data_IF_422937854723
#
_entry.id   IF_422937854723
#
_cell.length_a   1.000
_cell.length_b   1.000
_cell.length_c   1.000
_cell.angle_alpha   90.00
_cell.angle_beta   90.00
_cell.angle_gamma   90.00
#
_symmetry.space_group_name_H-M   'P 1'
#
loop_
_entity.id
_entity.type
_entity.pdbx_description
1 polymer ?
#
# COMPACT_ATOMS: atom_id res chain seq x y z
N UNK A 1 -7.47 5.76 -9.18
CA UNK A 1 -8.49 6.65 -8.03
C UNK A 1 -7.01 7.60 -7.97
N UNK A 2 -7.58 8.92 -7.85
CA UNK A 2 -6.74 9.39 -7.53
C UNK A 2 -6.52 10.22 -5.71
N UNK A 3 -4.99 10.33 -5.56
CA UNK A 3 -4.85 11.09 -4.25
C UNK A 3 -3.52 11.91 -4.61
N UNK A 4 -3.50 13.51 -3.68
CA UNK A 4 -3.05 14.21 -3.91
C UNK A 4 -2.30 13.83 -2.16
N UNK A 5 -1.17 14.33 -2.04
CA UNK A 5 -0.85 13.66 -0.56
C UNK A 5 0.71 15.26 -1.20
N UNK A 6 1.39 15.69 -0.15
CA UNK A 6 2.16 16.69 0.33
C UNK A 6 2.49 17.21 -0.98
N UNK A 7 1.23 17.56 -1.69
CA UNK A 7 2.02 18.77 -3.03
C UNK A 7 2.58 17.16 -4.25
N UNK A 8 2.08 16.17 -4.47
CA UNK A 8 2.18 15.26 -5.13
C UNK A 8 0.93 14.74 -5.47
N UNK A 9 0.90 14.31 -7.03
CA UNK A 9 -0.53 13.27 -7.39
C UNK A 9 -0.12 11.85 -7.63
N UNK A 10 -0.43 11.22 -6.90
CA UNK A 10 -0.49 9.45 -7.14
C UNK A 10 -1.59 9.31 -8.00
N UNK A 11 -1.75 8.20 -8.80
CA UNK A 11 -2.83 7.37 -9.68
C UNK A 11 -2.73 5.89 -9.03
N UNK A 12 -3.55 5.56 -8.61
CA UNK A 12 -3.69 3.94 -7.74
C UNK A 12 -4.75 3.34 -8.39
N UNK A 13 -4.34 2.14 -9.27
CA UNK A 13 -5.29 1.12 -9.50
C UNK A 13 -6.07 0.38 -8.07
N UNK A 14 -7.36 0.73 -8.40
CA UNK A 14 -8.39 -0.51 -7.66
C UNK A 14 -8.32 -1.71 -7.93
N UNK A 15 -8.36 -2.82 -7.00
CA UNK A 15 -8.39 -4.00 -7.18
C UNK A 15 -9.67 -4.58 -7.71
N UNK A 16 -9.97 -5.96 -8.50
CA UNK A 16 -11.59 -5.65 -9.15
C UNK A 16 -12.23 -5.77 -7.45
N UNK A 17 -11.92 -6.76 -6.48
CA UNK A 17 -13.12 -7.04 -5.17
C UNK A 17 -12.59 -6.19 -4.44
N UNK A 18 -12.06 -4.86 -4.71
CA UNK A 18 -11.54 -3.82 -3.27
C UNK A 18 -12.97 -3.18 -3.01
N UNK A 19 -12.95 -3.02 -1.88
CA UNK A 19 -13.73 -1.94 -1.26
C UNK A 19 -13.25 -0.97 -0.65
N UNK A 20 -13.89 -0.17 -1.18
CA UNK A 20 -13.04 2.00 -0.86
C UNK A 20 -12.58 2.00 0.45
N UNK A 21 -12.92 1.18 1.80
CA UNK A 21 -12.35 1.17 2.53
C UNK A 21 -10.92 0.64 2.48
N UNK A 22 -11.00 -0.37 2.11
CA UNK A 22 -9.76 -1.09 1.77
C UNK A 22 -8.83 -0.28 0.83
N UNK A 23 -9.00 0.25 -0.29
CA UNK A 23 -8.47 1.09 -1.19
C UNK A 23 -8.12 2.31 -0.62
N UNK A 24 -8.62 2.99 0.44
CA UNK A 24 -8.10 4.52 1.01
C UNK A 24 -7.14 3.86 1.80
N UNK A 25 -7.12 2.94 2.64
CA UNK A 25 -5.90 2.13 3.75
C UNK A 25 -4.51 1.79 3.16
N UNK A 26 -4.94 1.31 1.36
CA UNK A 26 -3.91 0.99 0.33
C UNK A 26 -3.02 2.37 -0.40
N UNK A 27 -3.84 3.27 -0.35
CA UNK A 27 -3.30 4.67 -1.03
C UNK A 27 -3.18 5.32 -0.17
N UNK A 28 -3.25 5.25 1.00
CA UNK A 28 -2.89 5.62 2.50
C UNK A 28 -1.30 5.12 2.99
N UNK A 29 -1.49 3.88 2.42
CA UNK A 29 0.07 3.23 2.65
C UNK A 29 0.52 3.92 1.64
N UNK A 30 0.40 3.63 0.33
CA UNK A 30 1.57 3.91 -0.83
C UNK A 30 1.98 5.37 -0.51
N UNK A 31 1.01 6.55 -0.36
CA UNK A 31 1.02 7.31 -0.05
C UNK A 31 2.64 7.97 0.90
N UNK A 32 2.25 7.48 2.07
CA UNK A 32 2.91 7.57 3.44
C UNK A 32 4.44 7.06 2.97
N UNK A 33 4.99 6.38 2.02
CA UNK A 33 6.30 6.12 1.49
C UNK A 33 6.62 6.80 0.26
N UNK A 34 6.05 7.78 -0.21
CA UNK A 34 6.51 8.65 -0.66
C UNK A 34 7.39 8.26 -1.70
N UNK A 35 6.70 7.27 -2.66
CA UNK A 35 7.67 7.02 -4.31
C UNK A 35 7.82 7.98 -4.83
N UNK A 36 8.88 7.89 -5.34
CA UNK A 36 9.25 9.44 -6.41
C UNK A 36 9.62 8.86 -7.43
N UNK A 37 9.30 7.62 -8.08
CA UNK A 37 9.49 7.54 -9.66
C UNK A 37 8.28 6.37 -9.42
N UNK A 38 8.16 5.77 -10.64
CA UNK A 38 7.21 4.52 -11.18
C UNK A 38 7.72 3.03 -10.72
N UNK A 39 8.72 2.99 -10.70
CA UNK A 39 9.06 1.60 -10.43
C UNK A 39 8.73 1.68 -8.89
N UNK A 40 9.14 2.78 -7.87
CA UNK A 40 8.81 2.74 -6.48
C UNK A 40 7.53 2.89 -6.03
N UNK A 41 6.38 3.13 -6.78
CA UNK A 41 5.33 3.28 -6.75
C UNK A 41 4.19 2.16 -6.69
N UNK A 42 4.84 1.13 -8.23
CA UNK A 42 4.82 0.19 -8.72
C UNK A 42 5.07 -1.23 -7.62
N UNK A 43 6.08 -0.85 -6.32
CA UNK A 43 6.82 -1.49 -5.66
C UNK A 43 6.08 -1.36 -4.46
N UNK A 44 5.49 -0.01 -4.12
CA UNK A 44 4.75 0.00 -2.84
C UNK A 44 3.61 -0.42 -2.93
N UNK A 45 2.67 -0.35 -3.96
CA UNK A 45 1.89 -0.96 -4.35
C UNK A 45 1.60 -2.75 -4.45
N UNK A 46 2.59 -2.98 -4.34
CA UNK A 46 2.83 -4.76 -4.26
C UNK A 46 2.87 -4.85 -2.67
N UNK A 47 3.60 -3.66 -1.77
CA UNK A 47 3.78 -3.95 -0.63
C UNK A 47 2.27 -3.58 0.16
N UNK A 48 1.66 -2.92 -0.15
CA UNK A 48 0.31 -2.32 0.22
C UNK A 48 -0.78 -3.73 -0.08
N UNK A 49 -0.70 -4.49 -1.42
CA UNK A 49 -1.68 -5.50 -1.35
C UNK A 49 -1.27 -6.38 -0.21
N UNK A 50 0.13 -6.95 0.20
CA UNK A 50 0.57 -7.74 1.08
C UNK A 50 -0.06 -7.13 2.60
N UNK A 51 0.19 -6.13 2.49
CA UNK A 51 -0.42 -5.51 4.05
C UNK A 51 -1.67 -5.58 4.14
N UNK A 52 -2.52 -5.29 3.63
CA UNK A 52 -4.34 -5.19 3.48
C UNK A 52 -4.66 -6.96 3.53
N UNK A 53 -3.84 -7.15 2.74
CA UNK A 53 -3.96 -9.04 2.89
C UNK A 53 -3.96 -9.63 4.00
N UNK A 54 -2.55 -9.21 4.79
CA UNK A 54 -2.62 -9.61 6.05
C UNK A 54 -3.58 -9.30 7.27
N UNK A 55 -3.82 -7.57 6.94
CA UNK A 55 -4.51 -6.94 7.98
C UNK A 55 -5.82 -7.44 7.71
N UNK A 56 -6.70 -7.78 6.75
CA UNK A 56 -7.78 -8.10 6.83
C UNK A 56 -8.58 -9.44 6.66
N UNK A 57 -7.70 -9.85 6.17
CA UNK A 57 -7.32 -11.78 5.45
C UNK A 57 -6.99 -12.60 6.82
N UNK A 58 -6.27 -11.74 7.30
CA UNK A 58 -5.22 -12.78 8.44
C UNK A 58 -3.90 -14.12 7.31
N UNK A 59 -3.91 -13.42 6.42
CA UNK A 59 -2.92 -13.82 5.52
C UNK A 59 -1.57 -13.76 6.00
N UNK A 60 -0.48 -14.83 6.08
CA UNK A 60 0.21 -15.33 6.32
C UNK A 60 1.49 -14.99 5.48
N UNK A 61 3.02 -14.46 5.77
CA UNK A 61 3.82 -14.35 5.11
C UNK A 61 5.31 -14.75 5.18
N UNK A 62 5.95 -15.20 4.44
CA UNK A 62 7.41 -15.05 4.96
C UNK A 62 8.22 -14.25 6.55
N UNK A 63 8.75 -14.32 7.27
CA UNK A 63 9.29 -13.81 7.78
C UNK A 63 10.34 -12.21 7.54
N UNK A 64 10.85 -12.70 6.16
CA UNK A 64 11.41 -11.68 5.14
C UNK A 64 10.65 -10.21 5.00
N UNK A 65 9.05 -11.15 4.24
CA UNK A 65 7.85 -9.56 3.82
C UNK A 65 7.30 -9.20 4.97
N UNK A 66 7.24 -10.01 5.95
CA UNK A 66 6.40 -9.33 7.12
C UNK A 66 7.29 -8.45 7.59
N UNK A 67 8.51 -8.41 8.39
CA UNK A 67 9.62 -7.90 8.43
C UNK A 67 9.57 -6.51 7.67
N UNK A 68 9.51 -6.32 6.19
CA UNK A 68 9.44 -5.20 5.38
C UNK A 68 8.47 -4.62 5.53
N UNK A 69 7.07 -5.41 5.80
CA UNK A 69 5.60 -4.57 5.55
C UNK A 69 6.09 -4.06 6.86
N UNK A 70 6.11 -4.64 8.23
CA UNK A 70 6.29 -4.13 9.80
C UNK A 70 6.62 -2.64 9.70
N UNK A 71 7.85 -2.75 9.07
CA UNK A 71 8.52 -1.52 9.30
C UNK A 71 7.96 -0.11 8.30
N UNK A 72 7.45 -0.53 7.23
CA UNK A 72 6.16 0.54 6.62
C UNK A 72 5.32 0.47 7.11
N UNK A 73 4.53 -0.39 7.75
CA UNK A 73 2.67 0.50 8.18
C UNK A 73 3.70 0.98 9.77
N UNK A 74 4.60 0.88 10.22
CA UNK A 74 4.98 2.01 11.57
C UNK A 74 4.08 3.35 11.81
N UNK A 75 3.88 3.61 10.14
CA UNK A 75 3.55 5.31 10.43
C UNK A 75 1.97 5.86 9.76
N UNK A 76 1.66 4.48 8.98
CA UNK A 76 0.06 4.73 8.04
C UNK A 76 -1.15 4.70 9.65
#
# INVERSE_FOLDING_TARGET
MDITFEGKNYFIQRNEEESDNSLYNRMMFIVKQRPSNEEELKKESRYSNIWINSTLLGCEYSDKLTNIINKKSINI
#
